data_IF_342801784633
#
_entry.id   IF_342801784633
#
_cell.length_a   1.000
_cell.length_b   1.000
_cell.length_c   1.000
_cell.angle_alpha   90.00
_cell.angle_beta   90.00
_cell.angle_gamma   90.00
#
_symmetry.space_group_name_H-M   'P 1'
#
loop_
_entity.id
_entity.type
_entity.pdbx_description
1 polymer ?
#
# COMPACT_ATOMS: atom_id res chain seq x y z
N UNK A 1 -31.25 2.14 -6.04
CA UNK A 1 -30.83 0.52 -6.67
C UNK A 1 -29.18 0.38 -6.24
N UNK A 2 -28.65 -0.22 -5.79
CA UNK A 2 -28.11 -1.02 -5.18
C UNK A 2 -26.65 -1.22 -6.13
N UNK A 3 -25.18 -1.14 -5.53
CA UNK A 3 -24.25 -1.42 -6.48
C UNK A 3 -22.87 -1.60 -5.71
N UNK A 4 -21.95 -2.22 -6.07
CA UNK A 4 -20.44 -2.10 -5.60
C UNK A 4 -19.46 -2.59 -6.12
N UNK A 5 -18.34 -1.32 -6.00
CA UNK A 5 -17.37 -1.52 -6.65
C UNK A 5 -16.29 -2.46 -7.13
N UNK A 6 -15.82 -2.39 -8.20
CA UNK A 6 -15.03 -3.75 -8.56
C UNK A 6 -13.88 -3.32 -9.63
N UNK A 7 -12.91 -4.14 -9.68
CA UNK A 7 -12.02 -4.23 -10.42
C UNK A 7 -11.48 -4.93 -11.26
N UNK A 8 -10.49 -4.76 -12.46
CA UNK A 8 -9.92 -5.93 -13.35
C UNK A 8 -8.76 -5.58 -13.57
N UNK A 9 -7.61 -6.64 -13.02
CA UNK A 9 -5.80 -6.67 -13.56
C UNK A 9 -5.82 -6.90 -14.58
N UNK A 10 -4.87 -6.66 -15.60
CA UNK A 10 -4.36 -7.69 -17.04
C UNK A 10 -2.96 -7.94 -16.66
N UNK A 11 -1.97 -9.04 -16.36
CA UNK A 11 -0.93 -9.12 -17.08
C UNK A 11 -0.31 -9.55 -18.47
N UNK A 12 0.59 -8.67 -18.80
CA UNK A 12 0.96 -8.48 -20.05
C UNK A 12 2.31 -9.85 -19.92
N UNK A 13 2.46 -10.53 -21.48
CA UNK A 13 3.30 -11.47 -21.54
C UNK A 13 4.21 -11.78 -22.29
N UNK A 14 5.54 -12.65 -21.59
CA UNK A 14 6.70 -12.79 -22.34
C UNK A 14 7.54 -12.08 -23.50
N UNK A 15 8.62 -12.66 -22.95
CA UNK A 15 9.46 -12.59 -23.93
C UNK A 15 11.13 -13.42 -23.30
N UNK A 16 11.24 -14.83 -23.87
CA UNK A 16 12.40 -15.66 -23.62
C UNK A 16 13.31 -15.46 -24.46
N UNK A 17 14.53 -15.83 -23.85
CA UNK A 17 15.76 -15.94 -24.75
C UNK A 17 16.62 -16.71 -24.10
N UNK A 18 17.55 -18.29 -24.48
CA UNK A 18 17.99 -19.10 -24.21
C UNK A 18 19.77 -18.41 -24.52
N UNK A 19 20.45 -19.29 -23.77
CA UNK A 19 22.46 -19.99 -24.13
C UNK A 19 23.11 -19.81 -23.07
N UNK A 20 24.37 -20.75 -22.90
CA UNK A 20 24.83 -20.64 -21.95
C UNK A 20 26.08 -21.61 -21.62
N UNK A 21 26.88 -22.10 -21.28
CA UNK A 21 27.62 -21.46 -20.71
C UNK A 21 29.38 -20.46 -20.85
N UNK A 22 30.58 -20.76 -20.78
CA UNK A 22 31.48 -21.72 -20.15
C UNK A 22 32.89 -21.27 -19.64
N UNK A 23 33.06 -21.71 -18.38
CA UNK A 23 34.14 -21.56 -17.97
C UNK A 23 36.05 -22.38 -18.36
N UNK A 24 37.00 -21.56 -18.04
CA UNK A 24 37.81 -21.39 -16.83
C UNK A 24 39.10 -20.60 -16.28
N UNK A 25 39.16 -20.38 -15.40
CA UNK A 25 40.53 -19.85 -14.63
C UNK A 25 41.35 -19.11 -15.15
N UNK A 26 42.70 -18.44 -14.34
CA UNK A 26 42.99 -18.05 -12.75
C UNK A 26 43.22 -17.00 -12.11
N UNK A 27 42.87 -16.72 -10.94
CA UNK A 27 43.75 -16.05 -9.75
C UNK A 27 44.52 -14.66 -9.90
N UNK A 28 44.11 -14.03 -8.83
CA UNK A 28 45.07 -13.20 -8.53
C UNK A 28 44.77 -12.66 -6.95
N UNK A 29 45.21 -11.86 -5.98
CA UNK A 29 45.31 -11.62 -5.10
C UNK A 29 45.06 -9.77 -4.79
N UNK A 30 44.34 -9.23 -4.28
CA UNK A 30 45.77 -7.96 -2.85
C UNK A 30 44.37 -7.49 -2.16
N UNK A 31 44.27 -6.94 -0.93
CA UNK A 31 43.45 -6.36 -0.04
C UNK A 31 43.83 -4.76 0.43
N UNK A 32 43.34 -4.05 1.06
CA UNK A 32 43.25 -2.39 0.99
C UNK A 32 42.32 -2.36 2.45
N UNK A 33 43.26 -1.61 3.00
CA UNK A 33 43.67 -0.51 4.07
C UNK A 33 42.43 -0.26 5.00
N UNK A 34 42.36 -0.20 6.15
CA UNK A 34 41.22 0.67 7.05
C UNK A 34 42.56 1.36 8.05
N UNK A 35 42.00 3.29 8.08
CA UNK A 35 42.04 3.39 9.64
C UNK A 35 41.30 4.74 9.48
N UNK A 36 40.62 5.48 10.40
CA UNK A 36 40.08 6.29 10.85
C UNK A 36 41.05 7.27 11.75
N UNK A 37 41.13 8.37 11.78
CA UNK A 37 41.98 9.13 12.56
C UNK A 37 40.69 9.97 13.33
N UNK A 38 41.02 10.65 14.47
CA UNK A 38 40.85 11.53 15.50
C UNK A 38 41.42 12.43 15.90
N UNK A 39 41.07 14.15 16.24
CA UNK A 39 42.16 14.84 17.10
C UNK A 39 40.86 16.00 17.24
N UNK A 40 41.09 16.28 18.96
CA UNK A 40 40.69 17.83 19.52
C UNK A 40 41.70 18.79 19.32
N UNK A 41 41.17 19.86 19.67
CA UNK A 41 41.44 21.38 19.72
C UNK A 41 42.21 22.04 20.96
N UNK A 42 42.95 22.46 21.18
CA UNK A 42 43.23 23.70 22.11
C UNK A 42 43.83 25.52 20.92
N UNK A 43 43.17 26.27 21.84
CA UNK A 43 43.70 27.73 21.83
C UNK A 43 42.77 28.62 22.13
N UNK A 44 43.11 29.42 23.11
CA UNK A 44 41.99 30.66 23.64
C UNK A 44 42.63 32.13 23.05
N UNK A 45 42.14 33.48 23.73
CA UNK A 45 41.05 33.79 24.46
C UNK A 45 40.33 34.88 23.73
N UNK A 46 39.82 35.64 24.51
CA UNK A 46 38.89 36.95 24.00
C UNK A 46 39.05 38.02 24.79
N UNK A 47 38.68 38.97 24.58
CA UNK A 47 37.80 39.70 25.57
C UNK A 47 36.23 40.64 25.69
N UNK A 48 35.63 41.02 26.51
CA UNK A 48 34.82 42.12 26.92
C UNK A 48 33.92 42.79 25.58
N UNK A 49 32.42 42.73 26.74
CA UNK A 49 31.92 43.82 26.77
C UNK A 49 31.08 44.79 26.04
N UNK A 50 29.70 45.03 25.71
CA UNK A 50 28.81 45.85 26.55
C UNK A 50 28.67 47.75 25.48
N UNK A 51 27.20 48.09 25.81
CA UNK A 51 26.92 49.65 25.85
C UNK A 51 26.48 49.87 25.04
N UNK A 52 25.05 50.04 24.37
CA UNK A 52 24.44 51.72 23.55
C UNK A 52 24.09 53.02 24.11
N UNK A 53 23.99 53.86 23.39
CA UNK A 53 22.87 54.33 22.07
C UNK A 53 23.65 55.30 20.90
N UNK A 54 23.28 56.36 20.50
CA UNK A 54 22.93 56.86 19.22
C UNK A 54 23.23 56.76 17.75
N UNK A 55 22.94 57.65 17.11
CA UNK A 55 21.86 58.67 16.77
C UNK A 55 20.85 58.50 15.84
N UNK A 56 19.83 59.12 15.35
CA UNK A 56 18.97 59.54 13.86
C UNK A 56 20.03 60.43 13.17
N UNK A 57 19.21 60.26 11.88
CA UNK A 57 18.98 61.42 11.04
C UNK A 57 17.55 61.38 10.26
N UNK A 58 16.59 62.57 10.26
CA UNK A 58 15.51 62.56 9.70
C UNK A 58 15.37 62.49 8.55
N UNK A 59 14.09 62.91 8.55
CA UNK A 59 12.85 62.33 7.40
C UNK A 59 13.27 63.60 6.03
N UNK A 60 12.48 63.12 4.36
CA UNK A 60 12.15 63.84 4.02
C UNK A 60 10.84 63.40 3.45
N UNK A 61 9.93 63.63 3.70
CA UNK A 61 8.35 63.80 2.76
C UNK A 61 8.42 62.95 2.00
N UNK A 62 6.41 62.68 2.49
CA UNK A 62 6.11 61.43 1.17
C UNK A 62 5.47 62.02 0.43
N UNK A 63 5.87 61.66 -1.10
CA UNK A 63 4.83 61.85 -2.05
C UNK A 63 3.36 61.07 -2.03
N UNK A 64 1.91 61.71 -2.19
CA UNK A 64 0.40 61.30 -2.43
C UNK A 64 -0.06 60.50 -3.70
N UNK A 65 -0.28 59.14 -2.29
CA UNK A 65 -0.82 58.21 -3.87
C UNK A 65 -1.67 58.59 -4.90
N UNK A 66 -2.00 57.80 -5.82
CA UNK A 66 -2.64 58.06 -6.28
C UNK A 66 -3.84 57.48 -6.49
N UNK A 67 -5.47 57.80 -6.93
CA UNK A 67 -6.74 56.52 -6.35
C UNK A 67 -6.99 55.49 -6.33
N UNK A 68 -7.99 54.65 -5.80
CA UNK A 68 -7.97 53.26 -5.79
C UNK A 68 -8.67 53.41 -6.73
N UNK A 69 -8.08 52.28 -7.86
CA UNK A 69 -9.06 52.00 -9.08
C UNK A 69 -9.69 51.08 -8.81
N UNK A 70 -11.01 51.06 -8.33
CA UNK A 70 -12.05 50.03 -8.04
C UNK A 70 -12.41 48.85 -9.13
N UNK A 71 -12.04 48.04 -10.21
CA UNK A 71 -12.12 47.17 -10.37
C UNK A 71 -11.22 45.55 -10.27
N UNK A 72 -11.32 45.20 -9.16
CA UNK A 72 -11.10 43.47 -8.73
C UNK A 72 -12.37 42.99 -8.94
N UNK A 73 -12.31 42.56 -10.60
CA UNK A 73 -12.87 40.88 -10.67
C UNK A 73 -12.46 40.39 -9.54
N UNK A 74 -13.34 39.55 -9.00
CA UNK A 74 -13.24 38.41 -8.39
C UNK A 74 -12.77 37.41 -9.04
N UNK A 75 -11.22 37.07 -9.33
CA UNK A 75 -11.35 35.70 -9.50
C UNK A 75 -11.88 34.67 -9.03
N UNK A 76 -12.38 34.01 -9.90
CA UNK A 76 -13.40 33.05 -8.84
C UNK A 76 -13.16 32.41 -7.62
N UNK A 77 -13.63 32.23 -7.08
CA UNK A 77 -13.16 31.43 -5.59
C UNK A 77 -12.99 29.90 -5.96
N UNK A 78 -11.55 30.30 -5.68
CA UNK A 78 -11.02 28.68 -5.20
C UNK A 78 -11.25 27.24 -4.36
N UNK A 79 -12.26 26.45 -5.22
CA UNK A 79 -12.84 25.69 -4.80
C UNK A 79 -11.90 25.31 -3.32
N UNK A 80 -12.60 25.52 -1.85
CA UNK A 80 -11.98 25.38 -0.81
C UNK A 80 -10.97 24.14 -0.42
N UNK A 81 -10.00 24.26 -0.56
CA UNK A 81 -9.27 22.76 -0.11
C UNK A 81 -9.19 21.91 0.84
N UNK A 82 -10.60 22.41 1.42
CA UNK A 82 -11.33 21.45 2.62
C UNK A 82 -12.18 20.21 2.35
N UNK A 83 -12.85 20.19 0.93
CA UNK A 83 -13.90 19.12 0.67
C UNK A 83 -13.31 18.60 -0.63
N UNK A 84 -12.05 18.17 -0.67
CA UNK A 84 -11.20 17.02 -1.92
C UNK A 84 -11.28 15.60 -1.17
N UNK A 85 -12.07 14.84 -2.04
CA UNK A 85 -12.20 13.54 -1.10
C UNK A 85 -10.89 12.80 -2.11
N UNK A 86 -10.57 11.99 -0.97
CA UNK A 86 -9.19 11.86 -0.98
C UNK A 86 -9.17 10.76 -2.20
N UNK A 87 -7.95 10.80 -2.73
CA UNK A 87 -7.85 10.42 -4.28
C UNK A 87 -7.63 9.03 -4.27
N UNK A 88 -7.36 8.19 -3.58
CA UNK A 88 -7.56 6.75 -3.10
C UNK A 88 -9.37 6.17 -2.65
N UNK A 89 -9.78 7.25 -2.48
CA UNK A 89 -11.28 6.96 -2.53
C UNK A 89 -12.08 6.71 -3.58
N UNK A 90 -12.96 5.66 -3.85
CA UNK A 90 -13.95 4.88 -4.89
C UNK A 90 -13.20 4.63 -5.98
N UNK A 91 -11.73 4.62 -6.30
CA UNK A 91 -10.54 4.73 -6.51
C UNK A 91 -9.70 3.10 -6.32
N UNK A 92 -9.48 2.72 -5.26
CA UNK A 92 -8.96 1.81 -4.81
C UNK A 92 -9.97 1.34 -3.70
N UNK A 93 -9.44 -0.41 -2.86
CA UNK A 93 -10.40 -0.76 -2.35
C UNK A 93 -10.23 -0.08 -0.81
N UNK A 94 -11.17 0.51 -0.44
CA UNK A 94 -10.89 1.76 0.82
C UNK A 94 -11.97 2.09 0.91
N UNK A 95 -12.24 1.75 2.20
CA UNK A 95 -13.62 2.14 2.89
C UNK A 95 -13.14 3.75 3.80
N UNK A 96 -13.88 4.65 4.65
CA UNK A 96 -13.41 5.69 5.54
C UNK A 96 -12.65 4.80 6.73
N UNK A 97 -12.29 4.06 7.05
CA UNK A 97 -11.49 3.92 8.36
C UNK A 97 -10.39 3.01 7.57
N UNK A 98 -10.54 1.77 6.58
CA UNK A 98 -9.42 0.95 6.67
C UNK A 98 -9.21 1.15 4.70
N UNK A 99 -8.21 0.84 4.37
CA UNK A 99 -7.39 0.87 3.04
C UNK A 99 -6.99 -0.74 2.76
N UNK A 100 -7.13 -1.15 1.80
CA UNK A 100 -6.04 -2.46 1.42
C UNK A 100 -4.53 -1.57 0.55
N UNK A 101 -4.01 -1.89 0.83
CA UNK A 101 -2.47 -1.21 0.55
C UNK A 101 -1.57 -2.63 -0.24
N UNK A 102 -1.74 -4.09 -0.24
CA UNK A 102 -1.49 -5.13 -0.76
C UNK A 102 -1.97 -5.99 -0.64
N UNK A 103 -1.93 -7.13 -1.52
CA UNK A 103 -2.52 -8.11 -1.28
C UNK A 103 -1.83 -9.10 -2.12
N UNK A 104 -1.15 -10.15 -1.77
CA UNK A 104 -0.27 -11.39 -2.59
C UNK A 104 -1.21 -12.87 -2.02
N UNK A 105 -0.99 -13.47 -2.71
CA UNK A 105 -1.10 -15.15 -2.61
C UNK A 105 -0.18 -16.29 -3.41
N UNK A 106 0.29 -16.46 -3.38
CA UNK A 106 2.30 -16.96 -3.41
C UNK A 106 2.20 -18.60 -3.19
N UNK A 107 2.99 -18.73 -4.08
CA UNK A 107 3.72 -20.11 -3.29
C UNK A 107 5.37 -19.57 -3.70
N UNK A 108 6.63 -20.34 -2.49
CA UNK A 108 7.72 -19.59 -3.12
C UNK A 108 8.29 -21.26 -2.42
N UNK A 109 9.74 -21.06 -3.24
CA UNK A 109 10.72 -22.89 -2.81
C UNK A 109 12.07 -21.82 -2.81
N UNK A 110 12.15 -22.25 -1.15
CA UNK A 110 13.84 -22.10 -1.24
C UNK A 110 15.15 -22.66 -2.35
N UNK A 111 15.93 -21.57 -2.81
CA UNK A 111 17.17 -21.66 -3.52
C UNK A 111 18.28 -22.20 -2.78
N UNK A 112 18.46 -21.28 -2.32
CA UNK A 112 20.11 -20.85 -1.43
C UNK A 112 19.81 -20.67 -0.33
N UNK A 113 20.64 -20.61 0.68
CA UNK A 113 20.16 -20.14 2.10
C UNK A 113 19.85 -19.25 2.45
N UNK A 114 20.08 -18.12 1.44
CA UNK A 114 19.01 -16.74 1.29
C UNK A 114 18.19 -16.44 0.33
N UNK A 115 17.98 -17.03 -0.71
CA UNK A 115 17.05 -16.93 -1.95
C UNK A 115 16.28 -17.82 -2.26
N UNK A 116 15.09 -17.08 -2.47
CA UNK A 116 13.19 -17.91 -2.52
C UNK A 116 13.05 -17.58 -4.18
N UNK A 117 13.22 -18.73 -4.79
CA UNK A 117 12.11 -18.69 -6.40
C UNK A 117 10.53 -18.23 -5.04
N UNK A 118 9.50 -16.98 -5.81
CA UNK A 118 8.64 -16.63 -5.58
C UNK A 118 7.55 -16.48 -6.67
N UNK A 119 6.44 -17.18 -6.94
CA UNK A 119 5.57 -17.36 -8.16
C UNK A 119 4.22 -16.43 -7.10
N UNK A 120 3.27 -15.71 -7.99
CA UNK A 120 2.49 -15.21 -7.71
C UNK A 120 1.22 -15.49 -8.05
N UNK A 121 0.40 -16.59 -7.26
CA UNK A 121 -0.95 -16.45 -7.95
C UNK A 121 -1.70 -15.67 -8.37
N UNK A 122 -2.25 -14.51 -7.27
CA UNK A 122 -2.97 -13.39 -7.40
C UNK A 122 -1.92 -12.37 -6.61
N UNK A 123 -1.88 -10.98 -7.24
CA UNK A 123 -1.44 -9.96 -6.87
C UNK A 123 -2.39 -8.96 -6.55
N UNK A 124 -2.46 -7.64 -5.51
CA UNK A 124 -2.90 -6.55 -5.97
C UNK A 124 -1.79 -5.34 -4.96
N UNK A 125 -1.34 -5.11 -5.82
CA UNK A 125 0.14 -4.13 -5.43
C UNK A 125 -0.31 -2.67 -5.09
N UNK A 126 0.57 -2.09 -4.43
CA UNK A 126 0.56 -0.89 -3.65
C UNK A 126 0.18 0.10 -4.52
N UNK A 127 -1.03 0.66 -4.90
CA UNK A 127 -1.14 2.06 -6.02
C UNK A 127 -1.10 3.08 -5.21
N UNK A 128 -0.60 3.86 -6.30
CA UNK A 128 -0.36 5.68 -6.13
C UNK A 128 -1.32 6.06 -6.76
N UNK A 129 -2.61 5.74 -5.95
CA UNK A 129 -3.51 6.31 -7.37
C UNK A 129 -3.80 7.94 -7.37
N UNK A 130 -4.11 8.33 -8.57
CA UNK A 130 -4.03 9.62 -8.99
C UNK A 130 -5.83 10.03 -9.19
N UNK A 131 -6.05 11.44 -9.48
CA UNK A 131 -7.73 11.88 -9.91
C UNK A 131 -7.81 11.65 -10.89
N UNK A 132 -6.44 11.27 -12.06
CA UNK A 132 -6.83 10.62 -13.03
C UNK A 132 -7.02 9.69 -13.73
N UNK A 133 -7.18 8.56 -12.46
CA UNK A 133 -7.21 7.22 -12.25
C UNK A 133 -8.78 6.99 -13.11
N UNK A 134 -9.34 6.11 -13.44
CA UNK A 134 -11.01 5.50 -13.55
C UNK A 134 -11.40 5.50 -11.79
N UNK A 135 -12.71 5.63 -11.75
CA UNK A 135 -13.49 4.75 -10.43
C UNK A 135 -13.31 3.55 -11.22
N UNK A 136 -13.70 2.99 -10.16
CA UNK A 136 -13.92 1.48 -10.12
C UNK A 136 -15.90 1.19 -10.60
N UNK A 137 -15.80 0.46 -11.29
CA UNK A 137 -16.93 0.20 -11.74
C UNK A 137 -17.99 -0.86 -10.98
N UNK A 138 -19.18 -0.28 -11.32
CA UNK A 138 -19.83 -0.79 -10.03
C UNK A 138 -21.05 -2.08 -10.26
N UNK A 139 -20.87 -2.59 -9.31
CA UNK A 139 -21.91 -4.27 -9.82
C UNK A 139 -23.04 -4.49 -8.46
N UNK A 140 -23.84 -4.84 -8.82
CA UNK A 140 -24.95 -5.27 -7.64
C UNK A 140 -25.11 -6.11 -6.94
N UNK A 141 -24.84 -6.21 -6.01
CA UNK A 141 -24.51 -7.40 -4.92
C UNK A 141 -25.71 -8.81 -5.31
N UNK A 142 -27.26 -8.05 -5.82
CA UNK A 142 -27.83 -9.48 -5.98
C UNK A 142 -27.47 -10.62 -6.72
N UNK A 143 -26.41 -10.14 -7.49
CA UNK A 143 -25.86 -10.88 -8.92
C UNK A 143 -24.80 -11.97 -8.32
N UNK A 144 -24.62 -11.98 -7.11
CA UNK A 144 -23.68 -12.62 -6.15
C UNK A 144 -23.74 -13.37 -5.20
N UNK A 145 -25.10 -13.22 -4.59
CA UNK A 145 -25.57 -13.77 -3.18
C UNK A 145 -25.31 -15.47 -3.16
N UNK A 146 -25.77 -16.66 -4.55
CA UNK A 146 -25.82 -17.22 -4.63
C UNK A 146 -23.93 -18.11 -4.44
N UNK A 147 -23.08 -17.60 -4.48
CA UNK A 147 -21.55 -17.40 -4.11
C UNK A 147 -21.17 -17.46 -2.86
N UNK A 148 -22.05 -16.55 -2.12
CA UNK A 148 -21.26 -16.60 -0.53
C UNK A 148 -22.26 -16.62 0.17
N UNK A 149 -22.26 -16.83 1.76
CA UNK A 149 -22.83 -17.81 2.90
C UNK A 149 -24.24 -17.09 3.37
N UNK A 150 -24.95 -17.37 2.61
CA UNK A 150 -26.69 -17.50 3.38
C UNK A 150 -27.23 -16.92 4.14
N UNK A 151 -26.77 -17.52 5.42
CA UNK A 151 -26.78 -17.40 6.78
C UNK A 151 -26.36 -16.47 7.74
N UNK A 152 -26.72 -16.62 8.81
CA UNK A 152 -26.63 -15.32 9.80
C UNK A 152 -24.93 -15.45 9.68
N UNK A 153 -24.68 -13.81 9.57
CA UNK A 153 -23.04 -13.65 9.23
C UNK A 153 -22.84 -14.02 7.77
N UNK A 154 -23.97 -13.79 7.45
CA UNK A 154 -23.63 -13.62 5.87
C UNK A 154 -23.72 -12.52 4.56
N UNK A 155 -22.83 -12.53 3.46
CA UNK A 155 -22.69 -11.26 2.80
C UNK A 155 -23.69 -10.64 2.51
N UNK A 156 -24.95 -11.31 2.35
CA UNK A 156 -26.33 -9.89 2.71
C UNK A 156 -27.06 -9.21 3.96
N UNK A 157 -26.82 -10.15 5.11
CA UNK A 157 -26.72 -9.94 6.88
C UNK A 157 -25.71 -8.60 6.50
N UNK A 158 -24.50 -8.61 6.56
CA UNK A 158 -23.30 -7.42 6.39
C UNK A 158 -23.37 -6.87 5.38
N UNK A 159 -23.68 -6.82 4.69
CA UNK A 159 -24.38 -5.45 3.24
C UNK A 159 -25.57 -4.57 4.42
N UNK A 160 -27.04 -5.12 4.58
CA UNK A 160 -27.43 -4.74 4.89
C UNK A 160 -27.49 -3.94 6.27
N UNK A 161 -26.65 -4.59 7.11
CA UNK A 161 -25.65 -3.91 8.70
C UNK A 161 -24.88 -3.06 7.92
N UNK A 162 -24.04 -2.90 6.54
CA UNK A 162 -23.19 -2.20 6.40
C UNK A 162 -21.61 -1.91 7.13
N UNK A 163 -21.47 -0.46 6.94
CA UNK A 163 -21.45 0.61 6.13
C UNK A 163 -21.30 0.04 4.63
N UNK A 164 -21.86 0.13 3.56
CA UNK A 164 -22.36 -0.78 2.20
C UNK A 164 -20.74 -0.11 1.64
N UNK A 165 -20.00 1.22 1.65
CA UNK A 165 -19.07 1.65 1.00
C UNK A 165 -17.68 1.39 1.60
N UNK A 166 -17.96 -0.26 2.56
CA UNK A 166 -16.93 -1.13 2.93
C UNK A 166 -16.82 -2.04 1.65
N UNK A 167 -17.61 -2.80 0.97
CA UNK A 167 -17.76 -3.81 0.22
C UNK A 167 -17.51 -3.53 -1.25
N UNK A 168 -16.40 -4.45 -1.69
CA UNK A 168 -15.76 -4.38 -3.06
C UNK A 168 -15.56 -5.98 -3.65
N UNK A 169 -15.75 -5.80 -4.85
CA UNK A 169 -15.86 -7.60 -5.84
C UNK A 169 -14.50 -7.06 -6.64
N UNK A 170 -13.52 -7.92 -6.12
CA UNK A 170 -12.02 -8.76 -6.83
C UNK A 170 -12.56 -9.56 -7.30
N UNK A 171 -12.53 -9.19 -9.38
CA UNK A 171 -12.42 -10.66 -10.07
C UNK A 171 -10.82 -10.65 -10.30
N UNK A 172 -10.10 -11.41 -10.01
CA UNK A 172 -8.93 -12.25 -10.08
C UNK A 172 -8.87 -13.58 -11.34
N UNK A 173 -7.77 -13.50 -11.92
CA UNK A 173 -7.41 -14.50 -13.37
C UNK A 173 -6.15 -14.99 -12.23
N UNK A 174 -6.21 -15.91 -11.82
CA UNK A 174 -5.01 -16.52 -11.10
C UNK A 174 -4.06 -17.22 -12.11
N UNK A 175 -2.91 -16.64 -12.01
CA UNK A 175 -1.60 -17.65 -12.92
C UNK A 175 -1.76 -18.51 -12.35
N UNK A 176 -1.74 -19.76 -12.90
CA UNK A 176 -1.57 -21.14 -12.86
C UNK A 176 -0.52 -21.55 -13.06
N UNK A 177 0.45 -20.98 -13.81
CA UNK A 177 1.51 -21.38 -15.01
C UNK A 177 2.88 -21.24 -14.18
N UNK A 178 2.67 -21.81 -12.84
CA UNK A 178 4.12 -21.75 -12.01
C UNK A 178 5.08 -22.87 -12.64
N UNK A 179 6.46 -22.17 -13.27
CA UNK A 179 7.97 -22.89 -13.60
C UNK A 179 8.64 -23.41 -12.19
N UNK A 180 8.12 -23.10 -10.92
CA UNK A 180 8.38 -23.55 -10.32
C UNK A 180 8.26 -24.93 -9.72
N UNK A 181 9.25 -26.17 -9.62
CA UNK A 181 8.81 -27.54 -9.15
C UNK A 181 8.50 -26.94 -7.70
N UNK A 182 7.79 -28.23 -6.95
CA UNK A 182 7.64 -28.79 -5.85
C UNK A 182 8.58 -29.29 -5.39
N UNK A 183 8.84 -28.74 -3.86
CA UNK A 183 10.16 -29.39 -3.55
C UNK A 183 10.25 -29.06 -2.21
N UNK A 184 10.99 -29.82 -1.35
CA UNK A 184 11.59 -29.50 -0.30
C UNK A 184 11.63 -28.11 0.69
N UNK A 185 10.51 -28.11 1.86
CA UNK A 185 10.25 -26.91 2.12
C UNK A 185 9.78 -25.98 0.97
N UNK A 186 8.61 -25.84 0.04
CA UNK A 186 7.59 -24.77 -0.70
C UNK A 186 7.14 -24.72 0.41
N UNK A 187 6.59 -23.68 0.46
CA UNK A 187 5.61 -22.77 1.05
C UNK A 187 4.69 -22.25 0.68
N UNK A 188 3.32 -22.34 0.88
CA UNK A 188 2.08 -21.72 -0.15
C UNK A 188 1.44 -20.28 1.28
N UNK A 189 1.15 -18.95 1.18
CA UNK A 189 1.17 -18.16 1.73
C UNK A 189 0.43 -17.15 0.73
N UNK A 190 -0.21 -16.72 2.18
CA UNK A 190 -1.02 -14.90 1.59
C UNK A 190 -0.53 -14.08 2.50
N UNK A 191 -0.05 -12.87 1.63
CA UNK A 191 0.47 -11.41 3.01
C UNK A 191 -0.52 -10.73 2.48
N UNK A 192 -0.93 -9.82 3.52
CA UNK A 192 -1.84 -8.36 2.78
C UNK A 192 -1.84 -7.41 4.08
N UNK A 193 -1.78 -6.19 3.33
CA UNK A 193 -1.48 -5.27 4.00
C UNK A 193 -2.39 -4.29 3.84
N UNK A 194 -2.92 -3.51 5.06
CA UNK A 194 -3.43 -2.52 5.81
C UNK A 194 -3.42 -1.04 6.12
N UNK A 195 -3.77 0.05 5.75
CA UNK A 195 -3.62 1.25 6.47
C UNK A 195 -5.17 1.90 6.87
N UNK A 196 -4.64 2.43 7.69
CA UNK A 196 -5.87 3.53 8.41
C UNK A 196 -5.29 4.97 8.82
N UNK A 197 -6.09 5.94 9.10
CA UNK A 197 -5.93 7.20 9.64
C UNK A 197 -6.32 6.92 11.52
N UNK A 198 -6.58 6.12 11.99
CA UNK A 198 -7.01 5.65 13.14
C UNK A 198 -6.29 4.52 13.72
N UNK A 199 -5.82 4.18 15.00
CA UNK A 199 -5.19 3.64 15.63
C UNK A 199 -6.53 2.54 16.20
N UNK A 200 -6.63 1.40 15.29
CA UNK A 200 -7.30 0.19 16.31
C UNK A 200 -7.00 -0.94 15.79
N UNK A 201 -7.17 -2.18 17.06
CA UNK A 201 -7.11 -3.48 16.45
C UNK A 201 -8.13 -4.40 15.61
N UNK A 202 -7.50 -4.94 14.24
CA UNK A 202 -8.43 -5.19 13.28
C UNK A 202 -8.68 -6.71 13.63
N UNK A 203 -9.64 -7.30 13.44
CA UNK A 203 -10.01 -9.07 12.54
C UNK A 203 -10.29 -9.42 11.69
N UNK A 204 -9.14 -9.89 10.94
CA UNK A 204 -9.76 -10.29 9.58
C UNK A 204 -9.89 -11.82 9.57
N UNK A 205 -11.27 -12.39 9.08
CA UNK A 205 -12.32 -13.06 8.53
C UNK A 205 -11.94 -13.80 7.07
N UNK A 206 -10.69 -14.40 6.65
CA UNK A 206 -10.95 -14.77 5.64
C UNK A 206 -12.19 -16.50 5.24
N UNK A 207 -12.71 -16.74 4.80
CA UNK A 207 -13.97 -17.56 4.29
C UNK A 207 -13.77 -18.13 3.04
N UNK A 208 -13.31 -19.59 2.77
CA UNK A 208 -13.36 -20.01 1.29
C UNK A 208 -14.55 -20.65 1.43
N UNK A 209 -15.31 -20.58 0.42
CA UNK A 209 -16.33 -21.17 -0.19
C UNK A 209 -16.88 -21.90 -0.99
N UNK A 210 -17.65 -23.16 -1.16
CA UNK A 210 -18.12 -23.88 -2.15
C UNK A 210 -19.23 -23.99 -2.72
N UNK A 211 -20.05 -23.33 -3.48
CA UNK A 211 -21.40 -23.51 -4.11
C UNK A 211 -22.13 -22.61 -2.73
N UNK A 212 -21.55 -21.47 -2.56
CA UNK A 212 -22.47 -21.14 -1.38
C UNK A 212 -22.20 -21.08 0.54
N UNK A 213 -21.62 -22.50 0.41
CA UNK A 213 -20.99 -22.64 1.85
C UNK A 213 -19.71 -22.42 2.14
N UNK A 214 -19.73 -22.19 3.74
CA UNK A 214 -18.25 -21.98 4.10
C UNK A 214 -17.93 -23.19 4.32
N UNK A 215 -16.70 -23.57 3.85
CA UNK A 215 -16.04 -25.06 4.09
C UNK A 215 -14.89 -24.64 5.08
N UNK A 216 -13.78 -23.44 5.04
CA UNK A 216 -13.10 -23.28 6.10
C UNK A 216 -12.94 -21.60 6.11
N UNK A 217 -12.71 -21.38 7.55
CA UNK A 217 -12.27 -19.65 8.05
C UNK A 217 -11.42 -19.80 8.76
N UNK A 218 -10.32 -18.79 8.37
CA UNK A 218 -8.94 -18.44 8.96
C UNK A 218 -9.87 -17.05 9.50
N UNK A 219 -9.07 -16.68 11.01
CA UNK A 219 -9.20 -15.76 11.79
C UNK A 219 -8.25 -15.00 11.99
N UNK A 220 -7.57 -13.75 11.79
CA UNK A 220 -6.44 -13.36 12.54
C UNK A 220 -6.59 -11.66 12.78
N UNK A 221 -6.17 -11.53 13.83
CA UNK A 221 -5.98 -10.48 14.85
C UNK A 221 -4.65 -9.60 14.51
N UNK A 222 -4.58 -8.46 14.09
CA UNK A 222 -3.55 -7.85 13.81
C UNK A 222 -4.03 -6.31 14.47
N UNK A 223 -2.79 -5.72 15.10
CA UNK A 223 -2.26 -4.61 15.45
C UNK A 223 -1.62 -3.40 15.08
N UNK A 224 -2.12 -2.35 14.76
CA UNK A 224 -1.18 -1.25 14.15
C UNK A 224 -0.13 -0.96 14.45
N UNK A 225 0.70 -0.29 13.43
CA UNK A 225 2.00 0.30 13.53
C UNK A 225 2.31 1.63 12.68
N UNK A 226 2.50 2.29 13.51
CA UNK A 226 2.86 3.36 13.18
C UNK A 226 4.00 4.16 12.05
N UNK A 227 3.20 3.91 11.15
CA UNK A 227 4.62 4.30 9.35
C UNK A 227 4.27 5.53 8.68
N UNK A 228 5.33 6.35 8.75
CA UNK A 228 4.82 7.64 7.64
C UNK A 228 3.54 8.18 8.03
N UNK A 229 2.94 8.55 9.67
CA UNK A 229 2.37 9.16 9.72
C UNK A 229 0.69 8.43 9.66
N UNK A 230 0.43 7.24 9.20
CA UNK A 230 -0.56 6.17 9.44
C UNK A 230 -0.34 4.64 9.94
N UNK A 231 -1.72 4.67 10.26
CA UNK A 231 -1.30 3.08 11.15
C UNK A 231 -1.91 1.84 10.36
N UNK A 232 -0.41 1.20 10.15
CA UNK A 232 -0.16 0.25 8.97
C UNK A 232 -0.74 -1.29 10.30
N UNK A 233 -1.01 -2.35 9.29
CA UNK A 233 -1.38 -3.79 9.45
C UNK A 233 -0.85 -4.70 8.65
N UNK A 234 0.12 -5.54 8.77
CA UNK A 234 0.45 -6.76 8.04
C UNK A 234 0.79 -7.84 8.50
N UNK A 235 -0.39 -9.05 7.90
CA UNK A 235 -0.52 -10.12 7.84
C UNK A 235 0.68 -10.69 6.52
N UNK A 236 1.99 -11.17 7.19
CA UNK A 236 3.03 -11.36 6.96
C UNK A 236 3.37 -13.04 6.60
N UNK A 237 3.59 -13.64 5.40
CA UNK A 237 3.48 -14.87 5.12
C UNK A 237 2.73 -16.07 6.17
N UNK A 238 1.02 -15.47 5.69
CA UNK A 238 0.26 -16.06 6.56
C UNK A 238 0.51 -17.71 5.72
N UNK A 239 0.12 -18.30 6.53
CA UNK A 239 0.49 -19.88 5.61
C UNK A 239 -1.51 -20.49 5.20
N UNK A 240 -1.30 -20.89 3.96
CA UNK A 240 -2.61 -21.67 3.30
C UNK A 240 -2.86 -22.68 4.04
N UNK A 241 -4.34 -22.85 4.30
CA UNK A 241 -4.59 -24.33 4.35
C UNK A 241 -4.56 -25.25 3.40
N UNK A 242 -4.67 -26.74 3.99
CA UNK A 242 -4.48 -27.73 2.91
C UNK A 242 -5.43 -27.67 2.18
N UNK A 243 -6.49 -27.58 2.26
CA UNK A 243 -7.87 -27.47 1.64
C UNK A 243 -7.50 -26.77 0.46
N UNK A 244 -6.72 -25.33 0.32
CA UNK A 244 -6.16 -24.62 -1.09
C UNK A 244 -4.85 -24.86 -0.96
N UNK A 245 -4.10 -25.74 -0.81
CA UNK A 245 -2.92 -25.81 -1.78
C UNK A 245 -3.46 -27.38 -2.35
N UNK A 246 -4.12 -27.98 -1.49
CA UNK A 246 -4.87 -29.12 -2.66
C UNK A 246 -5.75 -28.62 -3.70
N UNK A 247 -6.64 -27.51 -3.68
CA UNK A 247 -7.02 -26.34 -4.30
C UNK A 247 -6.57 -26.08 -5.85
N UNK A 248 -5.24 -26.58 -5.88
CA UNK A 248 -4.21 -25.47 -6.81
C UNK A 248 -3.56 -26.53 -7.51
N UNK A 249 -3.48 -27.66 -6.76
CA UNK A 249 -2.96 -29.23 -7.25
C UNK A 249 -3.95 -29.66 -8.36
#
# INVERSE_FOLDING_TARGET
MASMSSAQIVSASVLQNKLSPPPPLPQAVFSAAPRFWSGPIPGQPGPSQDIKPFAQPAYPIQPPMPPSLASYEPLAPLPPAASAVPVWQDRTIASTKLRLLEYSAFMEVPRDAETYSKHLFVHIGQTNPSYSDPLLEAVDIRQIYDKFPEKKGGLKELYERGPQNSFFLVKFWADLNSTIQDGPGTFYGVSSQYSSAENMTITVSTKVCSFGKQVVEKVETEYARLENGRFVYRIHRSPMCEYMINFIH
#
